data_IF_885477309415
#
_entry.id   IF_885477309415
#
_cell.length_a   1.000
_cell.length_b   1.000
_cell.length_c   1.000
_cell.angle_alpha   90.00
_cell.angle_beta   90.00
_cell.angle_gamma   90.00
#
_symmetry.space_group_name_H-M   'P 1'
#
loop_
_entity.id
_entity.type
_entity.pdbx_description
1 polymer ?
#
# COMPACT_ATOMS: atom_id res chain seq x y z
N UNK A 1 -8.69 -20.46 31.06
CA UNK A 1 -7.89 -19.39 31.01
C UNK A 1 -7.21 -19.90 30.11
N UNK A 2 -7.48 -19.91 28.85
CA UNK A 2 -6.52 -20.32 27.38
C UNK A 2 -5.73 -19.12 26.87
N UNK A 3 -4.45 -19.13 27.59
CA UNK A 3 -3.45 -17.92 26.69
C UNK A 3 -3.08 -18.81 25.59
N UNK A 4 -4.32 -18.16 24.19
CA UNK A 4 -3.90 -18.53 22.50
C UNK A 4 -2.26 -17.57 22.71
N UNK A 5 -1.21 -19.01 22.48
CA UNK A 5 -0.16 -18.34 22.23
C UNK A 5 -0.43 -18.03 20.28
N UNK A 6 -0.77 -16.79 20.23
CA UNK A 6 -0.58 -16.65 18.27
C UNK A 6 0.48 -17.38 17.80
N UNK A 7 0.78 -18.40 17.52
CA UNK A 7 1.41 -19.09 16.62
C UNK A 7 1.89 -18.39 15.41
N UNK A 8 3.63 -18.31 15.60
CA UNK A 8 3.78 -18.06 14.11
C UNK A 8 4.09 -19.54 12.99
N UNK A 9 3.53 -18.39 12.31
CA UNK A 9 2.91 -19.37 10.95
C UNK A 9 4.47 -19.92 10.30
N UNK A 10 4.00 -21.95 10.44
CA UNK A 10 5.72 -22.22 10.02
C UNK A 10 5.63 -22.01 8.24
N UNK A 11 6.50 -22.04 7.65
CA UNK A 11 7.04 -22.03 6.60
C UNK A 11 6.17 -23.62 6.10
N UNK A 12 6.15 -24.65 6.74
CA UNK A 12 6.03 -25.62 5.65
C UNK A 12 4.35 -25.40 5.74
N UNK A 13 3.72 -25.18 6.56
CA UNK A 13 2.19 -24.60 6.92
C UNK A 13 1.88 -23.33 5.56
N UNK A 14 2.93 -22.56 5.42
CA UNK A 14 2.87 -21.74 4.49
C UNK A 14 2.47 -22.51 3.28
N UNK A 15 3.63 -22.83 2.86
CA UNK A 15 3.97 -23.62 1.79
C UNK A 15 2.96 -24.48 0.93
N UNK A 16 2.26 -25.06 1.69
CA UNK A 16 1.42 -26.43 1.44
C UNK A 16 -0.42 -25.67 1.02
N UNK A 17 -0.18 -24.38 0.95
CA UNK A 17 -1.20 -23.68 0.60
C UNK A 17 -1.05 -21.78 0.16
N UNK A 18 -0.05 -22.08 0.11
CA UNK A 18 0.76 -20.54 -0.70
C UNK A 18 -0.29 -19.51 -1.46
N UNK A 19 -0.38 -20.49 -2.83
CA UNK A 19 -1.15 -19.75 -3.59
C UNK A 19 -2.11 -19.50 -3.08
N UNK A 20 -2.98 -20.23 -2.42
CA UNK A 20 -4.73 -19.34 -1.96
C UNK A 20 -4.09 -18.74 -0.98
N UNK A 21 -3.61 -18.48 0.25
CA UNK A 21 -3.20 -17.26 0.96
C UNK A 21 -2.52 -15.96 0.27
N UNK A 22 -1.72 -16.32 -0.66
CA UNK A 22 -1.52 -15.11 -1.39
C UNK A 22 -2.32 -14.23 -2.08
N UNK A 23 -3.24 -15.02 -2.65
CA UNK A 23 -4.33 -14.71 -3.80
C UNK A 23 -4.99 -14.17 -2.58
N UNK A 24 -5.66 -14.82 -1.46
CA UNK A 24 -6.42 -13.49 -0.76
C UNK A 24 -5.63 -12.72 -0.18
N UNK A 25 -4.74 -12.18 0.32
CA UNK A 25 -4.03 -11.26 0.96
C UNK A 25 -4.27 -10.37 -0.06
N UNK A 26 -4.01 -11.19 -1.42
CA UNK A 26 -3.85 -9.84 -2.64
C UNK A 26 -5.16 -9.20 -3.09
N UNK A 27 -5.91 -10.05 -3.04
CA UNK A 27 -7.58 -9.36 -3.29
C UNK A 27 -7.89 -8.40 -1.70
N UNK A 28 -7.26 -8.57 -0.88
CA UNK A 28 -7.47 -7.64 -0.11
C UNK A 28 -6.57 -6.49 0.15
N UNK A 29 -5.40 -6.43 -0.25
CA UNK A 29 -4.55 -5.37 -0.53
C UNK A 29 -4.81 -4.55 -1.71
N UNK A 30 -5.17 -4.73 -2.83
CA UNK A 30 -5.60 -4.44 -3.75
C UNK A 30 -7.26 -3.45 -3.28
N UNK A 31 -8.08 -4.32 -3.18
CA UNK A 31 -9.24 -3.49 -2.66
C UNK A 31 -8.97 -2.13 -1.27
N UNK A 32 -8.13 -2.80 -0.53
CA UNK A 32 -7.93 -1.49 0.61
C UNK A 32 -6.74 -0.44 -0.35
N UNK A 33 -5.89 -0.75 -1.20
CA UNK A 33 -5.38 0.47 -2.09
C UNK A 33 -6.37 1.15 -2.96
N UNK A 34 -7.37 0.63 -3.41
CA UNK A 34 -8.57 1.28 -4.47
C UNK A 34 -8.75 1.92 -3.72
N UNK A 35 -9.38 1.53 -2.41
CA UNK A 35 -10.37 2.49 -1.61
C UNK A 35 -9.38 3.85 -1.00
N UNK A 36 -8.22 3.55 -0.85
CA UNK A 36 -7.54 4.51 -0.52
C UNK A 36 -7.30 5.23 -1.67
N UNK A 37 -6.70 4.87 -2.50
CA UNK A 37 -6.75 6.08 -3.27
C UNK A 37 -7.91 6.90 -4.35
N UNK A 38 -9.25 6.32 -4.09
CA UNK A 38 -10.45 6.79 -4.27
C UNK A 38 -10.76 8.47 -3.30
N UNK A 39 -9.82 8.29 -1.81
CA UNK A 39 -10.10 9.04 -0.78
C UNK A 39 -9.03 10.50 -1.14
N UNK A 40 -8.00 9.71 -1.46
CA UNK A 40 -6.97 11.10 -1.83
C UNK A 40 -6.72 11.39 -3.18
N UNK A 41 -7.91 11.20 -4.07
CA UNK A 41 -7.88 11.55 -5.90
C UNK A 41 -6.65 10.92 -6.63
N UNK A 42 -6.42 9.44 -6.07
CA UNK A 42 -5.23 8.55 -6.74
C UNK A 42 -3.74 8.66 -6.10
N UNK A 43 -3.73 9.55 -5.26
CA UNK A 43 -2.32 9.92 -4.68
C UNK A 43 -2.03 9.33 -3.55
N UNK A 44 -1.79 8.21 -3.92
CA UNK A 44 -1.32 7.47 -2.80
C UNK A 44 -0.18 7.70 -1.78
N UNK A 45 0.70 8.69 -2.16
CA UNK A 45 1.65 9.45 -1.40
C UNK A 45 1.04 10.16 -0.19
N UNK A 46 -0.04 10.89 -0.87
CA UNK A 46 -0.93 11.63 -0.07
C UNK A 46 -1.64 10.79 1.10
N UNK A 47 -2.11 9.42 1.68
CA UNK A 47 -2.41 8.80 2.31
C UNK A 47 -1.22 8.54 2.92
N UNK A 48 -0.16 8.00 2.37
CA UNK A 48 1.59 7.49 2.99
C UNK A 48 1.56 8.88 4.04
N UNK A 49 1.51 10.23 3.46
CA UNK A 49 2.17 11.36 4.63
C UNK A 49 1.35 11.65 5.19
N UNK A 50 -0.14 11.42 4.91
CA UNK A 50 -1.26 11.62 6.40
C UNK A 50 -0.64 10.41 7.44
N UNK A 51 -0.61 9.18 7.11
CA UNK A 51 -0.32 8.24 8.08
C UNK A 51 1.00 8.31 8.84
N UNK A 52 2.40 8.97 7.96
CA UNK A 52 3.33 8.75 8.84
C UNK A 52 3.16 10.70 9.62
N UNK A 53 2.42 11.56 9.27
CA UNK A 53 2.07 12.55 10.15
C UNK A 53 1.36 11.91 11.74
N UNK A 54 -0.01 11.57 11.11
CA UNK A 54 -0.29 10.98 12.32
C UNK A 54 0.13 9.87 13.21
N UNK A 55 0.93 9.14 12.62
CA UNK A 55 1.90 8.58 13.40
C UNK A 55 3.11 8.90 14.21
N UNK A 56 3.46 9.66 13.82
CA UNK A 56 5.03 10.47 14.61
C UNK A 56 3.96 11.62 15.23
N UNK A 57 3.19 12.44 15.33
CA UNK A 57 1.63 12.99 16.14
C UNK A 57 1.53 11.95 17.44
N UNK A 58 1.51 10.78 17.34
CA UNK A 58 1.33 10.10 18.91
C UNK A 58 2.51 9.39 19.14
N UNK A 59 3.53 9.45 18.47
CA UNK A 59 4.72 8.62 18.73
C UNK A 59 5.13 8.21 20.10
N UNK A 60 4.67 9.51 20.97
CA UNK A 60 4.86 9.41 22.57
C UNK A 60 4.43 8.41 23.48
N UNK A 61 3.32 7.95 22.53
CA UNK A 61 2.22 7.07 23.43
C UNK A 61 2.74 5.58 22.98
N UNK A 62 3.50 5.42 22.37
CA UNK A 62 4.17 3.70 21.53
C UNK A 62 5.43 3.45 22.29
N UNK A 63 5.37 2.56 22.79
CA UNK A 63 6.72 1.62 22.87
C UNK A 63 7.36 1.52 21.90
N UNK A 64 9.11 1.33 21.98
CA UNK A 64 10.29 1.26 21.09
C UNK A 64 9.30 -0.25 19.85
N UNK A 65 8.41 -1.40 20.74
CA UNK A 65 8.24 -2.43 19.86
C UNK A 65 6.59 -2.25 19.60
N UNK A 66 6.67 -1.12 19.30
CA UNK A 66 4.81 -0.49 18.61
C UNK A 66 3.95 -0.94 19.63
N UNK A 67 4.13 -1.13 20.92
CA UNK A 67 2.95 -1.58 21.85
C UNK A 67 2.48 0.14 22.18
N UNK A 68 1.23 0.24 22.31
CA UNK A 68 0.46 1.04 23.29
C UNK A 68 1.14 1.66 24.50
N UNK A 69 1.63 2.32 24.97
CA UNK A 69 2.16 2.63 26.39
C UNK A 69 0.84 2.65 27.31
N UNK A 70 1.42 2.58 28.77
CA UNK A 70 0.41 2.65 29.91
C UNK A 70 -0.43 3.73 29.21
N UNK A 71 -0.30 4.90 28.77
CA UNK A 71 -0.60 6.12 28.21
C UNK A 71 -1.44 6.25 27.59
N UNK A 72 -2.88 6.67 27.75
CA UNK A 72 -4.12 6.67 27.06
C UNK A 72 -3.18 7.87 25.87
N UNK A 73 -3.99 7.27 24.79
CA UNK A 73 -3.70 7.83 23.65
C UNK A 73 -4.80 8.94 23.19
N UNK A 74 -4.34 10.53 23.00
CA UNK A 74 -5.46 11.38 22.98
C UNK A 74 -6.26 11.06 21.99
N UNK A 75 -7.68 11.58 22.49
CA UNK A 75 -8.84 11.09 21.55
C UNK A 75 -9.18 12.41 21.22
N UNK A 76 -9.49 12.69 19.53
CA UNK A 76 -10.33 13.86 18.92
C UNK A 76 -11.41 14.76 19.74
N UNK A 77 -12.22 13.79 20.45
CA UNK A 77 -13.02 14.50 21.64
C UNK A 77 -12.49 15.46 22.42
N UNK A 78 -11.15 14.97 23.01
CA UNK A 78 -10.85 16.35 24.20
C UNK A 78 -10.37 17.03 23.93
N UNK A 79 -10.58 18.09 24.45
CA UNK A 79 -10.30 19.52 24.48
C UNK A 79 -8.82 20.16 24.57
N UNK A 80 -7.79 19.36 24.96
CA UNK A 80 -6.26 19.37 24.99
C UNK A 80 -5.83 18.18 23.34
N UNK A 81 -6.63 18.11 22.92
CA UNK A 81 -6.08 16.97 21.44
C UNK A 81 -4.95 17.78 21.07
N UNK A 82 -4.92 18.50 20.47
CA UNK A 82 -3.83 19.56 19.65
C UNK A 82 -2.14 19.93 20.42
N UNK A 83 -2.79 20.06 21.86
CA UNK A 83 -1.46 20.27 22.65
C UNK A 83 -0.85 19.32 22.91
N UNK A 84 -1.47 17.84 22.87
CA UNK A 84 -0.80 16.37 23.27
C UNK A 84 -0.47 15.95 22.29
N UNK A 85 -0.13 16.32 20.88
CA UNK A 85 0.41 15.73 19.57
C UNK A 85 1.87 16.50 19.22
N UNK A 86 2.41 15.51 18.90
CA UNK A 86 4.07 15.73 18.82
C UNK A 86 3.92 16.22 17.57
N UNK A 87 4.62 17.04 16.91
CA UNK A 87 4.06 18.21 15.21
C UNK A 87 5.72 17.65 14.62
N UNK A 88 5.55 17.14 13.58
CA UNK A 88 6.57 17.03 12.57
C UNK A 88 6.52 18.15 11.38
N UNK A 89 7.97 17.61 10.98
CA UNK A 89 8.10 19.18 9.65
C UNK A 89 8.21 18.17 8.43
N UNK A 90 8.84 18.95 7.52
CA UNK A 90 8.62 18.65 5.70
C UNK A 90 10.33 17.50 5.55
N UNK A 91 11.02 17.98 6.77
CA UNK A 91 12.56 17.44 6.45
C UNK A 91 12.30 15.90 7.16
N UNK A 92 11.67 15.98 8.47
CA UNK A 92 11.12 14.41 8.97
C UNK A 92 10.50 13.57 7.96
N UNK A 93 9.65 13.62 7.67
CA UNK A 93 8.72 13.16 7.08
C UNK A 93 9.23 12.73 5.40
N UNK A 94 10.01 13.70 5.04
CA UNK A 94 10.67 13.00 3.96
C UNK A 94 11.81 12.26 3.93
N UNK A 95 12.74 12.48 5.50
CA UNK A 95 13.55 10.92 5.98
C UNK A 95 12.57 10.08 6.13
N UNK A 96 11.47 9.79 6.69
CA UNK A 96 10.75 8.94 7.05
C UNK A 96 10.19 7.82 5.98
N UNK A 97 9.56 9.00 4.68
CA UNK A 97 8.99 7.85 3.69
C UNK A 97 10.09 8.01 1.61
N UNK A 98 10.97 8.92 2.43
CA UNK A 98 11.78 8.43 0.72
C UNK A 98 11.18 9.76 -0.17
N UNK A 99 10.21 10.20 0.45
CA UNK A 99 9.97 11.25 -0.28
C UNK A 99 10.43 12.37 -0.79
N UNK A 100 10.99 13.04 -1.89
CA UNK A 100 11.20 14.42 -1.93
C UNK A 100 10.72 15.78 -1.17
N UNK A 101 11.57 16.29 -0.24
CA UNK A 101 11.07 17.28 0.42
C UNK A 101 10.01 18.13 -0.23
N UNK A 102 10.47 18.98 -1.69
CA UNK A 102 9.45 19.85 -2.02
C UNK A 102 8.28 18.68 -2.85
N UNK A 103 8.44 17.62 -2.67
CA UNK A 103 7.10 16.63 -2.80
C UNK A 103 5.79 16.78 -1.34
N UNK A 104 6.84 16.42 -0.36
CA UNK A 104 6.21 16.46 0.77
C UNK A 104 5.60 18.03 0.98
N UNK A 105 6.16 18.82 0.97
CA UNK A 105 5.33 20.44 0.90
C UNK A 105 4.85 20.76 0.38
N UNK A 106 4.05 20.18 -0.81
CA UNK A 106 3.22 20.44 -1.86
C UNK A 106 1.77 19.66 -1.37
N UNK A 107 2.00 18.37 -1.49
CA UNK A 107 1.28 17.53 -0.49
C UNK A 107 0.71 17.67 0.60
N UNK A 108 1.73 18.01 1.77
CA UNK A 108 1.08 18.61 3.06
C UNK A 108 0.35 19.67 2.83
N UNK A 109 0.69 20.66 1.81
CA UNK A 109 -0.03 22.17 1.65
C UNK A 109 -1.81 21.44 1.10
N UNK A 110 -1.68 20.07 0.40
CA UNK A 110 -2.78 19.71 0.00
C UNK A 110 -3.76 18.93 0.93
N UNK A 111 -3.15 18.48 1.93
CA UNK A 111 -3.94 17.97 3.31
C UNK A 111 -4.34 19.32 4.17
N UNK A 112 -3.96 20.30 4.24
CA UNK A 112 -3.87 21.65 4.99
C UNK A 112 -5.48 21.74 4.18
N UNK A 113 -5.36 22.04 2.83
CA UNK A 113 -6.63 23.03 2.24
C UNK A 113 -7.63 21.84 2.34
N UNK A 114 -7.59 20.56 2.41
CA UNK A 114 -8.93 19.85 3.07
C UNK A 114 -9.00 19.76 4.72
N UNK A 115 -8.63 20.29 5.40
CA UNK A 115 -8.71 20.92 7.31
C UNK A 115 -8.19 19.74 7.57
N UNK A 116 -7.53 18.64 7.29
CA UNK A 116 -7.46 17.22 7.88
C UNK A 116 -5.71 17.21 8.55
N UNK A 117 -5.02 18.40 8.27
CA UNK A 117 -3.71 18.77 9.21
C UNK A 117 -3.63 20.67 9.32
N UNK A 118 -3.42 21.02 10.38
CA UNK A 118 -2.53 22.16 10.44
C UNK A 118 -1.26 22.37 10.12
N UNK A 119 -0.66 23.47 9.93
CA UNK A 119 0.85 23.97 9.89
C UNK A 119 0.77 24.85 10.43
N UNK A 120 2.08 25.02 11.70
CA UNK A 120 2.40 26.53 11.71
C UNK A 120 3.35 27.43 11.02
N UNK A 121 3.71 28.75 11.48
CA UNK A 121 4.48 29.61 10.36
C UNK A 121 5.91 28.94 9.93
N UNK A 122 6.46 28.15 11.34
CA UNK A 122 7.68 27.34 11.35
C UNK A 122 7.78 25.81 10.30
N UNK A 123 6.03 25.73 10.11
CA UNK A 123 6.32 24.80 9.04
C UNK A 123 5.93 23.40 10.17
N UNK A 124 5.74 23.38 11.32
CA UNK A 124 5.33 21.94 11.93
C UNK A 124 4.10 22.00 11.66
N UNK A 125 3.68 20.71 11.57
CA UNK A 125 2.34 19.76 10.78
C UNK A 125 1.77 18.92 11.98
N UNK A 126 0.88 19.16 12.27
CA UNK A 126 -0.37 18.23 13.31
C UNK A 126 -1.42 18.15 12.51
N UNK A 127 -1.76 16.44 13.05
CA UNK A 127 -3.45 16.25 12.15
C UNK A 127 -4.04 16.85 13.20
N UNK A 128 -5.62 16.78 12.50
CA UNK A 128 -7.15 17.52 12.52
C UNK A 128 -7.96 16.91 13.43
N UNK A 129 -8.57 17.15 14.08
CA UNK A 129 -10.02 16.23 14.30
C UNK A 129 -10.80 15.93 13.36
N UNK A 130 -10.70 16.60 12.09
CA UNK A 130 -11.90 16.68 10.95
C UNK A 130 -11.18 15.43 10.56
N UNK A 131 -9.90 15.12 10.39
CA UNK A 131 -9.50 13.70 9.48
C UNK A 131 -9.94 12.41 10.18
N UNK A 132 -10.13 12.96 11.59
CA UNK A 132 -10.26 11.76 12.52
C UNK A 132 -12.08 11.19 11.87
N UNK A 133 -12.61 12.21 12.15
CA UNK A 133 -14.42 12.18 11.58
C UNK A 133 -14.47 12.27 10.26
N UNK A 134 -13.57 12.00 9.54
CA UNK A 134 -13.62 11.44 7.75
C UNK A 134 -13.53 10.25 7.76
N UNK A 135 -12.71 9.59 8.91
CA UNK A 135 -12.12 8.58 8.16
C UNK A 135 -13.05 7.19 9.36
N UNK A 136 -13.24 7.74 10.05
CA UNK A 136 -13.97 6.98 11.39
C UNK A 136 -15.10 5.76 11.02
N UNK A 137 -15.97 6.79 10.21
CA UNK A 137 -17.37 6.31 10.65
C UNK A 137 -17.39 4.77 9.40
N UNK A 138 -17.02 4.99 8.44
CA UNK A 138 -17.40 4.49 7.34
C UNK A 138 -16.01 3.83 6.66
N UNK A 139 -14.74 4.51 6.42
CA UNK A 139 -13.57 3.67 6.05
C UNK A 139 -12.67 3.05 6.92
N UNK A 140 -12.63 3.18 8.43
CA UNK A 140 -12.11 2.52 9.16
C UNK A 140 -13.09 1.36 9.54
N UNK A 141 -13.71 1.83 9.85
CA UNK A 141 -15.10 0.54 10.53
C UNK A 141 -15.29 -0.31 9.20
N UNK A 142 -15.03 -0.39 7.81
CA UNK A 142 -15.31 -1.51 7.02
C UNK A 142 -14.05 -1.75 6.89
N UNK A 143 -12.63 -1.25 6.63
CA UNK A 143 -11.74 -1.73 6.70
C UNK A 143 -11.00 -2.90 8.39
N UNK A 144 -11.14 -2.51 9.33
CA UNK A 144 -11.78 -3.15 10.15
C UNK A 144 -12.32 -4.82 10.07
N UNK A 145 -13.70 -4.69 9.73
CA UNK A 145 -14.58 -6.12 9.55
C UNK A 145 -13.80 -6.46 8.07
N UNK A 146 -12.98 -5.58 7.49
CA UNK A 146 -12.31 -6.83 6.40
C UNK A 146 -10.69 -7.72 6.92
N UNK A 147 -10.03 -6.16 7.68
CA UNK A 147 -9.13 -7.18 8.15
C UNK A 147 -9.41 -8.58 9.11
N UNK A 148 -10.43 -8.37 9.95
CA UNK A 148 -10.62 -9.22 11.01
C UNK A 148 -11.20 -10.60 9.72
N UNK A 149 -12.09 -10.25 9.11
CA UNK A 149 -12.17 -11.25 7.89
C UNK A 149 -11.54 -12.14 7.23
N UNK A 150 -10.11 -12.04 6.94
CA UNK A 150 -9.17 -11.79 6.33
C UNK A 150 -8.24 -12.44 6.96
N UNK A 151 -8.64 -12.00 8.47
CA UNK A 151 -7.75 -13.02 9.72
C UNK A 151 -7.98 -14.37 9.71
N UNK A 152 -9.76 -14.53 9.93
CA UNK A 152 -10.29 -14.89 9.78
C UNK A 152 -9.92 -16.57 8.95
N UNK A 153 -10.30 -16.03 7.51
CA UNK A 153 -10.01 -16.77 6.54
C UNK A 153 -8.39 -17.31 6.61
N UNK A 154 -6.96 -16.75 6.52
CA UNK A 154 -6.16 -17.10 6.71
C UNK A 154 -5.98 -18.20 7.84
N UNK A 155 -6.38 -17.84 9.12
CA UNK A 155 -6.61 -18.95 10.13
C UNK A 155 -6.59 -20.41 9.93
N UNK A 156 -8.13 -20.33 8.90
CA UNK A 156 -8.45 -21.39 8.82
C UNK A 156 -7.81 -22.08 7.90
N UNK A 157 -7.12 -21.42 6.55
CA UNK A 157 -6.02 -22.05 6.27
C UNK A 157 -4.92 -22.74 6.42
N UNK A 158 -3.91 -21.70 7.68
CA UNK A 158 -3.01 -22.44 8.41
C UNK A 158 -2.84 -23.66 9.57
N UNK A 159 -4.11 -23.24 9.92
CA UNK A 159 -4.66 -24.16 10.86
C UNK A 159 -5.45 -25.20 10.63
N UNK A 160 -5.63 -25.68 9.56
CA UNK A 160 -6.43 -26.71 9.06
C UNK A 160 -5.27 -27.61 8.59
N UNK A 161 -3.89 -27.15 9.13
CA UNK A 161 -2.25 -28.02 8.41
C UNK A 161 -2.10 -28.87 10.25
N UNK A 162 -3.62 -29.00 11.14
CA UNK A 162 -3.35 -30.04 12.09
C UNK A 162 -4.11 -31.34 12.16
N UNK A 163 -4.86 -31.33 11.26
CA UNK A 163 -6.20 -32.35 10.88
C UNK A 163 -6.90 -32.53 9.76
N UNK A 164 -6.72 -33.22 8.57
CA UNK A 164 -7.13 -34.21 7.43
C UNK A 164 -6.77 -33.16 6.48
N UNK A 165 -5.73 -33.21 5.41
CA UNK A 165 -6.39 -32.54 4.03
C UNK A 165 -7.64 -32.53 3.37
N UNK A 166 -8.57 -31.48 2.75
CA UNK A 166 -9.33 -32.18 1.87
C UNK A 166 -8.66 -32.65 0.58
N UNK A 167 -9.33 -33.47 0.05
CA UNK A 167 -9.22 -34.20 -1.36
C UNK A 167 -8.54 -33.00 -2.06
N UNK A 168 -7.03 -32.87 -2.58
CA UNK A 168 -7.04 -31.80 -3.75
C UNK A 168 -7.83 -32.12 -5.08
N UNK A 169 -8.71 -31.19 -5.57
CA UNK A 169 -9.36 -31.33 -6.94
C UNK A 169 -8.43 -31.69 -7.94
N UNK A 170 -8.65 -32.72 -8.44
CA UNK A 170 -8.12 -33.16 -9.67
C UNK A 170 -7.36 -32.05 -10.29
N UNK A 171 -7.01 -31.67 -10.79
CA UNK A 171 -6.40 -31.02 -11.93
C UNK A 171 -6.86 -32.04 -13.46
N UNK A 172 -7.79 -31.58 -13.69
CA UNK A 172 -8.13 -32.75 -15.04
C UNK A 172 -6.99 -32.22 -16.60
N UNK A 173 -6.10 -33.29 -16.45
CA UNK A 173 -5.08 -33.24 -17.33
C UNK A 173 -5.31 -31.83 -18.67
N UNK A 174 -5.04 -31.21 -18.74
CA UNK A 174 -5.24 -30.81 -20.21
C UNK A 174 -5.61 -31.63 -21.48
N UNK A 175 -6.32 -32.07 -21.81
CA UNK A 175 -6.46 -32.99 -23.11
C UNK A 175 -5.25 -32.11 -24.31
N UNK A 176 -4.44 -33.48 -24.08
CA UNK A 176 -3.76 -33.56 -25.34
C UNK A 176 -4.15 -33.15 -26.49
N UNK A 177 -3.76 -31.72 -27.47
CA UNK A 177 -3.63 -31.09 -28.75
C UNK A 177 -3.78 -32.50 -29.73
N UNK A 178 -3.82 -32.74 -30.05
CA UNK A 178 -3.57 -34.01 -31.68
C UNK A 178 -2.82 -33.49 -32.50
N UNK A 179 -1.24 -33.99 -32.65
CA UNK A 179 -0.32 -33.92 -33.43
C UNK A 179 -0.93 -33.54 -34.88
N UNK A 180 -1.14 -32.56 -35.67
CA UNK A 180 -0.96 -32.09 -36.62
C UNK A 180 0.56 -32.37 -38.00
N UNK A 181 0.45 -33.52 -38.34
CA UNK A 181 1.03 -34.22 -39.31
C UNK A 181 2.42 -33.07 -40.25
N UNK A 182 3.44 -33.90 -40.13
CA UNK A 182 4.54 -33.28 -41.10
C UNK A 182 3.59 -33.42 -42.51
N UNK A 183 4.62 -32.12 -43.06
CA UNK A 183 4.59 -31.70 -44.62
C UNK A 183 5.75 -30.73 -44.54
N UNK A 184 6.70 -31.73 -45.17
CA UNK A 184 7.93 -30.96 -46.21
C UNK A 184 8.36 -29.90 -46.57
N UNK A 185 9.64 -29.51 -46.39
CA UNK A 185 10.30 -28.64 -47.12
C UNK A 185 9.71 -27.26 -48.21
N UNK A 186 10.66 -26.55 -47.91
CA UNK A 186 10.63 -25.27 -49.02
C UNK A 186 10.87 -24.10 -48.60
N UNK A 187 12.15 -23.42 -48.92
CA UNK A 187 12.73 -22.75 -49.46
C UNK A 187 13.21 -21.28 -48.41
N UNK A 188 14.53 -21.22 -48.55
CA UNK A 188 15.17 -19.78 -48.31
C UNK A 188 14.48 -18.73 -48.70
N UNK A 189 14.70 -17.55 -47.53
CA UNK A 189 14.24 -16.61 -47.89
C UNK A 189 14.99 -15.21 -46.91
N UNK A 190 16.12 -14.94 -47.29
CA UNK A 190 17.09 -13.84 -46.24
C UNK A 190 15.87 -12.37 -45.85
N UNK A 191 16.43 -11.77 -44.30
CA UNK A 191 15.66 -10.65 -44.20
C UNK A 191 16.33 -9.65 -44.91
N UNK A 192 15.93 -8.65 -45.28
CA UNK A 192 15.94 -7.67 -45.82
C UNK A 192 16.95 -6.67 -44.98
N UNK A 193 18.25 -6.00 -45.35
CA UNK A 193 19.15 -5.12 -44.78
C UNK A 193 18.18 -3.60 -44.50
N UNK A 194 18.65 -3.29 -43.10
CA UNK A 194 18.55 -1.80 -42.67
C UNK A 194 19.18 -1.09 -43.38
N UNK A 195 18.73 0.25 -44.15
CA UNK A 195 19.29 0.93 -44.73
C UNK A 195 19.42 2.36 -43.68
N UNK A 196 20.46 2.88 -43.64
CA UNK A 196 20.90 3.82 -42.80
C UNK A 196 20.77 5.40 -43.64
N UNK A 197 20.38 6.23 -43.08
CA UNK A 197 19.42 7.06 -43.79
C UNK A 197 20.48 8.56 -43.03
N UNK A 198 21.60 8.60 -43.89
CA UNK A 198 21.80 10.18 -43.39
C UNK A 198 21.20 11.52 -43.15
N UNK A 199 21.97 12.71 -41.90
CA UNK A 199 22.03 13.71 -41.76
C UNK A 199 21.25 14.83 -42.99
N UNK A 200 20.51 15.85 -42.50
CA UNK A 200 20.65 17.00 -42.44
C UNK A 200 20.20 18.13 -41.32
N UNK A 201 21.54 18.79 -40.98
CA UNK A 201 21.45 20.14 -40.42
C UNK A 201 20.53 21.30 -41.37
N UNK A 202 20.00 21.71 -40.10
CA UNK A 202 19.15 23.20 -40.94
C UNK A 202 19.67 23.94 -39.80
N UNK A 203 20.74 24.82 -40.25
CA UNK A 203 20.81 26.70 -39.44
C UNK A 203 19.57 27.12 -39.77
N UNK A 204 19.18 28.39 -39.38
CA UNK A 204 19.35 29.50 -39.83
C UNK A 204 18.33 30.17 -38.94
N UNK A 205 19.39 31.26 -37.81
CA UNK A 205 18.51 32.52 -38.37
C UNK A 205 17.33 33.22 -38.04
N UNK A 206 17.26 34.06 -36.85
CA UNK A 206 17.62 35.27 -36.94
C UNK A 206 16.54 36.46 -36.37
N UNK A 207 17.19 37.28 -35.21
CA UNK A 207 16.43 38.44 -35.08
C UNK A 207 15.45 38.81 -34.30
N UNK A 208 15.58 39.35 -33.32
CA UNK A 208 14.97 40.94 -32.78
C UNK A 208 13.69 41.38 -33.12
N UNK A 209 12.98 41.69 -32.06
CA UNK A 209 12.46 43.23 -31.15
C UNK A 209 12.35 42.75 -29.50
#
# INVERSE_FOLDING_TARGET
>A
MHGGQLGVVTLDAFRERADEIILHMNRFFIRYLRSIAMEFEGDLQRAILLGEIGHHNVSRYFTSENQLARRTVPTSRNPGFRKSLDPCNAHSLAQATGIPRETVRRKVAWLERKGWVARTERGETTIQPAVIAHFIPDFNLRLLNEVLKLADELRAMVGGVAGSAPPRPAIRASRELPAKGARSRGGCGAPPSLRKGTTAKRRLHGRSR
#
